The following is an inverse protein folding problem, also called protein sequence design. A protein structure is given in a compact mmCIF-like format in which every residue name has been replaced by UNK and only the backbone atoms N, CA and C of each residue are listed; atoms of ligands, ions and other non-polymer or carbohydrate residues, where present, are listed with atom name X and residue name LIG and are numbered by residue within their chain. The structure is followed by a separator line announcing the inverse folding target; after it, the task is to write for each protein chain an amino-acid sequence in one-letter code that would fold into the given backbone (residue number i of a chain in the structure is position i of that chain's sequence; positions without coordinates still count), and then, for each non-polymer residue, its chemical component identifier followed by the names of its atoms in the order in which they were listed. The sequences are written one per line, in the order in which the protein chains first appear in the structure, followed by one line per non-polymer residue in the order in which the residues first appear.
data_IF_784072753747
#
_entry.id   IF_784072753747
#
_cell.length_a   1.000
_cell.length_b   1.000
_cell.length_c   1.000
_cell.angle_alpha   90.00
_cell.angle_beta   90.00
_cell.angle_gamma   90.00
#
_symmetry.space_group_name_H-M   'P 1'
#
loop_
_entity.id
_entity.type
_entity.pdbx_description
1 polymer ?
#
# COMPACT_ATOMS: atom_id res chain seq x y z
N UNK A 1 26.46 22.64 -24.44
CA UNK A 1 26.00 21.52 -24.44
C UNK A 1 26.93 20.37 -23.90
N UNK A 2 26.57 19.25 -22.75
CA UNK A 2 27.28 18.11 -22.81
C UNK A 2 27.40 17.34 -23.59
N UNK A 3 28.84 17.07 -24.67
CA UNK A 3 28.87 15.98 -25.57
C UNK A 3 28.69 14.78 -24.69
N UNK A 4 28.33 13.71 -24.70
CA UNK A 4 28.65 12.37 -24.39
C UNK A 4 29.44 12.03 -25.50
N UNK A 5 30.46 11.12 -24.83
CA UNK A 5 31.28 10.41 -25.48
C UNK A 5 31.48 9.29 -25.10
N UNK A 6 30.88 8.16 -26.32
CA UNK A 6 31.18 6.96 -25.93
C UNK A 6 32.44 6.34 -25.72
N UNK A 7 32.75 5.40 -24.24
CA UNK A 7 33.74 4.09 -24.02
C UNK A 7 34.15 3.51 -24.97
N UNK A 8 32.57 2.66 -25.11
CA UNK A 8 32.99 1.52 -25.69
C UNK A 8 32.40 1.27 -27.41
N UNK A 9 32.91 0.43 -27.86
CA UNK A 9 32.31 0.43 -29.81
C UNK A 9 30.90 0.51 -29.94
N UNK A 10 30.59 1.12 -30.92
CA UNK A 10 29.21 0.81 -30.99
C UNK A 10 28.22 -0.14 -30.91
N UNK A 11 27.06 0.04 -30.16
CA UNK A 11 26.69 -1.16 -29.94
C UNK A 11 25.34 -1.19 -30.78
N UNK A 12 24.30 -2.09 -30.31
CA UNK A 12 22.77 -2.46 -31.38
C UNK A 12 22.38 -0.74 -31.37
N UNK A 13 21.44 -1.03 -32.38
CA UNK A 13 20.83 0.50 -32.63
C UNK A 13 19.54 0.53 -31.25
N UNK A 14 19.13 1.64 -31.19
CA UNK A 14 18.42 2.27 -30.39
C UNK A 14 16.85 1.66 -30.80
N UNK A 15 15.82 0.74 -30.50
CA UNK A 15 14.79 0.23 -30.55
C UNK A 15 13.83 1.10 -30.10
N UNK A 16 12.04 1.96 -30.47
CA UNK A 16 11.49 2.62 -29.85
C UNK A 16 10.28 1.54 -30.49
N UNK A 17 9.53 1.42 -28.66
CA UNK A 17 8.27 0.61 -29.26
C UNK A 17 7.13 1.80 -28.43
N UNK A 18 6.03 1.63 -28.74
CA UNK A 18 4.86 1.83 -28.55
C UNK A 18 4.05 1.15 -28.15
N UNK A 19 3.23 1.05 -27.17
CA UNK A 19 2.06 0.22 -26.75
C UNK A 19 1.18 0.70 -26.11
N UNK A 20 -0.02 0.61 -25.83
CA UNK A 20 -1.84 0.62 -25.94
C UNK A 20 -1.79 0.88 -24.80
N UNK A 21 -1.18 0.15 -23.10
CA UNK A 21 -0.90 -0.07 -21.90
C UNK A 21 0.19 -0.07 -21.57
N UNK A 22 0.10 -0.23 -20.07
CA UNK A 22 1.57 -0.46 -19.42
C UNK A 22 1.66 -2.22 -19.28
N UNK A 23 0.54 -2.54 -19.27
CA UNK A 23 0.50 -4.08 -18.84
C UNK A 23 1.25 -4.63 -20.79
N UNK A 24 0.95 -4.04 -21.72
CA UNK A 24 1.50 -4.57 -23.28
C UNK A 24 3.06 -4.08 -23.11
N UNK A 25 3.88 -3.02 -22.60
CA UNK A 25 4.77 -2.24 -21.88
C UNK A 25 5.51 -3.06 -21.34
N UNK A 26 4.93 -3.87 -20.58
CA UNK A 26 5.36 -4.63 -19.27
C UNK A 26 5.67 -5.88 -20.15
N UNK A 27 4.91 -6.74 -21.15
CA UNK A 27 4.92 -7.71 -21.59
C UNK A 27 6.01 -7.61 -22.34
N UNK A 28 6.70 -6.36 -23.34
CA UNK A 28 6.99 -6.29 -24.51
C UNK A 28 8.53 -6.32 -23.88
N UNK A 29 8.92 -5.49 -22.20
CA UNK A 29 9.93 -5.45 -21.37
C UNK A 29 10.27 -6.86 -21.16
N UNK A 30 9.33 -7.79 -20.93
CA UNK A 30 9.64 -9.15 -20.34
C UNK A 30 10.02 -10.32 -21.22
N UNK A 31 9.18 -10.06 -22.30
CA UNK A 31 9.60 -10.63 -23.76
C UNK A 31 10.93 -10.85 -23.93
N UNK A 32 11.44 -9.60 -24.18
CA UNK A 32 12.77 -8.71 -24.61
C UNK A 32 13.92 -9.24 -23.51
N UNK A 33 13.66 -9.04 -22.40
CA UNK A 33 14.54 -9.56 -21.33
C UNK A 33 15.08 -11.35 -21.16
N UNK A 34 14.19 -12.43 -21.69
CA UNK A 34 13.70 -13.39 -21.67
C UNK A 34 14.94 -13.82 -23.20
N UNK A 35 14.39 -13.15 -24.48
CA UNK A 35 15.38 -13.37 -25.36
C UNK A 35 16.97 -12.99 -24.89
N UNK A 36 17.17 -12.08 -24.60
CA UNK A 36 18.30 -11.56 -23.94
C UNK A 36 18.85 -12.86 -23.62
N UNK A 37 18.42 -13.31 -21.93
CA UNK A 37 18.69 -14.19 -21.09
C UNK A 37 19.11 -15.89 -21.70
N UNK A 38 18.15 -16.20 -22.93
CA UNK A 38 17.93 -17.07 -23.76
C UNK A 38 19.84 -17.04 -24.89
N UNK A 39 19.75 -15.82 -24.95
CA UNK A 39 21.05 -15.50 -25.82
C UNK A 39 22.54 -16.02 -24.95
N UNK A 40 22.26 -15.80 -23.50
CA UNK A 40 23.28 -16.09 -22.94
C UNK A 40 23.37 -14.47 -21.93
N UNK A 41 22.77 -13.58 -22.34
CA UNK A 41 23.11 -12.40 -21.53
C UNK A 41 22.66 -12.62 -19.95
N UNK A 42 23.71 -12.17 -18.81
CA UNK A 42 23.64 -12.34 -17.73
C UNK A 42 22.19 -11.45 -17.62
N UNK A 43 21.00 -12.22 -16.31
CA UNK A 43 20.36 -11.04 -16.06
C UNK A 43 20.76 -9.67 -15.09
N UNK A 44 21.87 -10.06 -14.69
CA UNK A 44 22.56 -9.20 -13.87
C UNK A 44 23.18 -7.60 -14.72
N UNK A 45 23.37 -7.58 -16.10
CA UNK A 45 23.67 -6.40 -16.70
C UNK A 45 22.69 -6.28 -17.65
N UNK A 46 21.45 -6.69 -17.36
CA UNK A 46 19.80 -5.70 -17.67
C UNK A 46 19.48 -4.96 -16.56
N UNK A 47 19.57 -4.00 -17.01
CA UNK A 47 18.67 -2.48 -16.18
C UNK A 47 17.34 -2.19 -17.09
N UNK A 48 16.26 -1.86 -16.73
CA UNK A 48 15.36 -1.13 -16.92
C UNK A 48 14.76 -0.48 -15.71
N UNK A 49 14.85 1.06 -17.05
CA UNK A 49 15.02 1.97 -15.71
C UNK A 49 13.66 3.10 -16.35
N UNK A 50 12.98 3.79 -15.22
CA UNK A 50 11.63 4.10 -15.49
C UNK A 50 12.04 5.47 -14.52
N UNK A 51 10.78 6.65 -14.96
CA UNK A 51 10.35 8.00 -14.77
C UNK A 51 10.13 8.06 -13.72
N UNK A 52 9.10 7.48 -13.29
CA UNK A 52 8.08 7.58 -12.22
C UNK A 52 7.73 6.17 -11.54
N UNK A 53 7.95 6.45 -10.11
CA UNK A 53 7.64 5.02 -8.94
C UNK A 53 6.72 4.49 -8.90
N UNK A 54 5.28 5.08 -9.99
CA UNK A 54 3.99 3.74 -10.18
C UNK A 54 4.05 3.05 -10.97
N UNK A 55 5.19 3.45 -11.76
CA UNK A 55 5.48 2.39 -13.23
C UNK A 55 6.22 1.00 -12.48
N UNK A 56 7.20 0.91 -11.29
CA UNK A 56 7.25 -0.13 -10.87
C UNK A 56 6.57 -1.04 -10.70
N UNK A 57 5.09 -1.08 -10.65
CA UNK A 57 3.89 -1.66 -10.05
C UNK A 57 3.76 -2.95 -11.35
N UNK A 58 3.18 -2.16 -12.25
CA UNK A 58 3.18 -3.12 -13.58
C UNK A 58 4.58 -4.02 -13.95
N UNK A 59 5.61 -3.71 -14.08
CA UNK A 59 7.39 -4.04 -14.01
C UNK A 59 7.47 -5.18 -12.60
N UNK A 60 7.07 -4.96 -11.52
CA UNK A 60 7.32 -5.94 -10.39
C UNK A 60 6.39 -6.86 -10.41
N UNK A 61 5.18 -6.69 -10.68
CA UNK A 61 4.11 -7.85 -11.37
C UNK A 61 4.40 -8.39 -12.51
N UNK A 62 5.05 -8.21 -13.13
CA UNK A 62 4.83 -8.66 -14.08
C UNK A 62 6.36 -9.70 -14.35
N UNK A 63 7.51 -9.31 -13.16
CA UNK A 63 8.39 -9.97 -13.29
C UNK A 63 8.62 -11.49 -12.32
N UNK A 64 7.33 -11.01 -11.73
CA UNK A 64 6.72 -12.10 -10.21
C UNK A 64 6.20 -12.91 -11.21
N UNK A 65 5.74 -12.73 -12.38
CA UNK A 65 4.79 -13.08 -13.16
C UNK A 65 5.47 -14.36 -13.86
N UNK A 66 6.53 -13.58 -14.51
CA UNK A 66 7.56 -14.50 -15.48
C UNK A 66 8.90 -15.14 -14.81
N UNK A 67 8.90 -15.34 -13.09
CA UNK A 67 9.73 -15.89 -12.34
C UNK A 67 11.04 -15.17 -12.12
N UNK A 68 11.11 -14.24 -13.16
CA UNK A 68 12.44 -13.04 -13.10
C UNK A 68 12.93 -12.78 -11.80
N UNK A 69 14.07 -13.44 -11.17
CA UNK A 69 14.26 -12.28 -9.89
C UNK A 69 14.57 -11.01 -10.54
N UNK A 70 14.60 -10.02 -9.73
CA UNK A 70 14.72 -8.53 -9.95
C UNK A 70 15.36 -7.49 -8.73
N UNK A 71 16.11 -6.85 -8.76
CA UNK A 71 16.63 -5.93 -7.65
C UNK A 71 15.58 -4.60 -8.10
N UNK A 72 14.86 -4.02 -7.08
CA UNK A 72 14.67 -2.44 -7.34
C UNK A 72 15.86 -1.79 -6.81
N UNK A 73 16.09 -0.48 -7.31
CA UNK A 73 17.07 0.49 -7.11
C UNK A 73 16.63 1.80 -6.87
N UNK A 74 16.63 2.20 -5.79
CA UNK A 74 16.18 3.82 -5.40
C UNK A 74 14.97 3.89 -5.29
N UNK A 75 14.02 2.71 -4.81
CA UNK A 75 12.78 2.50 -4.44
C UNK A 75 12.52 1.72 -3.47
N UNK A 76 11.12 1.90 -2.92
CA UNK A 76 10.24 0.20 -2.24
C UNK A 76 9.93 -0.08 -3.24
N UNK A 77 9.84 -1.77 -3.07
CA UNK A 77 9.06 -2.34 -3.54
C UNK A 77 7.13 -2.33 -3.44
N UNK A 78 6.27 -2.55 -4.23
CA UNK A 78 4.93 -1.21 -4.41
C UNK A 78 4.22 -2.39 -3.33
N UNK A 79 4.40 -3.28 -2.65
CA UNK A 79 3.44 -3.83 -1.77
C UNK A 79 4.67 -3.72 -0.71
N UNK A 80 5.56 -2.76 -0.48
CA UNK A 80 6.48 -2.62 1.04
C UNK A 80 5.91 -0.90 1.34
N UNK A 81 5.40 -0.29 0.36
CA UNK A 81 5.24 1.30 0.62
C UNK A 81 4.45 1.09 1.51
N UNK A 82 4.44 2.60 2.63
CA UNK A 82 3.65 2.42 3.77
C UNK A 82 2.22 2.42 3.14
N UNK A 83 1.62 3.79 2.16
CA UNK A 83 0.17 3.28 2.29
C UNK A 83 -0.43 2.60 1.44
N UNK A 84 0.59 1.67 0.92
CA UNK A 84 -0.33 0.53 0.49
C UNK A 84 -0.26 -0.82 1.72
N UNK A 85 0.71 -0.77 2.42
CA UNK A 85 0.97 -1.64 3.76
C UNK A 85 -0.83 -0.90 4.75
N UNK A 86 -1.18 0.11 4.79
CA UNK A 86 -1.98 0.82 5.39
C UNK A 86 -3.22 0.40 4.81
N UNK A 87 -3.74 0.21 3.15
CA UNK A 87 -4.95 0.00 2.66
C UNK A 87 -4.69 -1.45 2.65
N UNK A 88 -4.02 -1.99 2.60
CA UNK A 88 -3.90 -3.73 2.99
C UNK A 88 -4.14 -4.06 4.15
N UNK A 89 -3.97 -3.09 5.46
CA UNK A 89 -4.45 -3.25 7.02
C UNK A 89 -6.08 -3.40 6.85
N UNK A 90 -6.64 -2.17 6.12
CA UNK A 90 -7.96 -1.76 6.28
C UNK A 90 -8.72 -2.96 5.98
N UNK A 91 -8.04 -3.19 4.10
CA UNK A 91 -8.91 -4.86 3.68
C UNK A 91 -8.60 -6.01 4.23
N UNK A 92 -7.49 -6.14 5.37
CA UNK A 92 -7.50 -7.51 6.49
C UNK A 92 -8.75 -7.41 7.80
N UNK A 93 -8.55 -5.97 8.48
CA UNK A 93 -9.45 -6.04 9.21
C UNK A 93 -11.10 -6.30 8.77
N UNK A 94 -11.58 -6.23 7.65
CA UNK A 94 -12.75 -5.82 6.98
C UNK A 94 -12.92 -7.65 7.28
N UNK A 95 -12.21 -8.28 7.01
CA UNK A 95 -11.85 -9.83 7.13
C UNK A 95 -12.01 -10.54 7.73
N UNK A 96 -10.91 -10.25 8.93
CA UNK A 96 -10.61 -10.89 9.86
C UNK A 96 -10.24 -9.59 10.99
N UNK A 97 -11.47 -9.32 12.14
CA UNK A 97 -11.47 -8.93 12.84
C UNK A 97 -10.47 -8.79 14.24
N UNK A 98 -10.20 -10.62 14.21
CA UNK A 98 -9.20 -10.62 15.29
C UNK A 98 -7.56 -10.15 14.62
N UNK A 99 -7.12 -9.23 13.84
CA UNK A 99 -5.67 -8.77 13.30
C UNK A 99 -5.72 -7.63 14.04
N UNK A 100 -5.51 -7.55 15.68
CA UNK A 100 -4.96 -6.28 15.97
C UNK A 100 -4.03 -5.78 15.63
N UNK A 101 -2.91 -6.41 14.69
CA UNK A 101 -1.46 -6.09 13.82
C UNK A 101 -1.98 -5.12 12.97
N UNK A 102 -3.39 -5.35 12.40
CA UNK A 102 -3.61 -4.25 11.50
C UNK A 102 -4.86 -3.42 11.68
N UNK A 103 -5.25 -3.98 12.64
CA UNK A 103 -6.03 -3.12 13.23
C UNK A 103 -5.25 -1.58 14.08
N UNK A 104 -4.27 -1.99 14.73
CA UNK A 104 -3.31 -1.36 15.41
C UNK A 104 -2.20 -0.08 14.76
N UNK A 105 -2.56 -0.56 13.36
CA UNK A 105 -1.89 0.07 12.07
C UNK A 105 -2.47 1.19 11.48
N UNK A 106 -3.79 1.45 11.09
CA UNK A 106 -4.79 1.95 10.63
C UNK A 106 -5.52 2.55 11.70
N UNK A 107 -5.56 2.37 12.59
CA UNK A 107 -6.91 3.18 14.07
C UNK A 107 -6.22 4.56 13.96
N UNK A 108 -4.86 4.92 13.63
CA UNK A 108 -4.49 6.51 13.55
C UNK A 108 -4.22 7.29 12.02
N UNK A 109 -4.34 5.66 11.05
CA UNK A 109 -4.14 6.17 9.55
C UNK A 109 -5.79 6.93 8.63
N UNK A 110 -5.85 7.81 8.56
CA UNK A 110 -5.04 9.24 8.51
C UNK A 110 -5.13 9.59 10.07
N UNK A 111 -4.14 10.65 10.50
CA UNK A 111 -4.14 11.17 11.94
C UNK A 111 -5.78 11.23 12.23
N UNK A 112 -5.82 10.78 13.72
CA UNK A 112 -7.17 10.94 14.34
C UNK A 112 -6.96 11.26 15.68
N UNK A 113 -5.38 11.50 16.33
CA UNK A 113 -5.20 11.81 17.43
C UNK A 113 -5.54 10.74 18.43
N UNK A 114 -5.14 9.39 18.06
CA UNK A 114 -4.81 8.45 18.62
C UNK A 114 -3.51 7.89 18.65
N UNK A 115 -2.56 8.29 19.65
CA UNK A 115 -0.95 8.02 20.44
C UNK A 115 -1.28 6.59 21.08
N UNK A 116 0.41 6.37 20.76
CA UNK A 116 0.57 4.79 21.58
C UNK A 116 -0.10 4.46 22.84
N UNK A 117 0.24 5.45 23.80
CA UNK A 117 -0.52 5.26 25.19
C UNK A 117 -1.87 4.69 25.12
N UNK A 118 -2.82 5.14 24.27
CA UNK A 118 -4.01 5.18 24.00
C UNK A 118 -4.46 3.18 23.11
N UNK A 119 -3.22 3.14 22.34
CA UNK A 119 -3.09 1.89 21.86
C UNK A 119 -2.43 0.55 22.99
N UNK A 120 -1.74 1.02 23.58
CA UNK A 120 -1.38 -0.03 24.58
C UNK A 120 -2.60 -0.34 25.69
N UNK A 121 -3.08 1.04 26.05
CA UNK A 121 -4.30 0.58 27.08
C UNK A 121 -5.24 -0.27 26.82
N UNK A 122 -5.69 -0.32 25.06
CA UNK A 122 -6.12 -1.11 24.41
C UNK A 122 -5.69 -2.44 24.54
N UNK A 123 -4.40 -2.86 23.72
CA UNK A 123 -3.71 -4.35 23.94
C UNK A 123 -3.75 -4.51 25.60
N UNK A 124 -3.68 -4.05 26.40
CA UNK A 124 -3.54 -4.40 27.56
C UNK A 124 -4.97 -4.77 28.04
N UNK A 125 -5.87 -4.21 27.65
CA UNK A 125 -7.60 -4.40 27.98
C UNK A 125 -7.59 -6.28 26.91
N UNK A 126 -6.88 -5.93 26.06
CA UNK A 126 -7.39 -7.16 25.29
C UNK A 126 -6.53 -8.42 25.30
N UNK A 127 -5.51 -8.10 25.83
CA UNK A 127 -4.74 -9.18 27.10
C UNK A 127 -5.70 -9.71 27.97
N UNK A 128 -6.19 -8.94 28.88
CA UNK A 128 -7.23 -9.59 30.16
C UNK A 128 -8.44 -9.24 30.04
N UNK A 129 -9.05 -9.70 28.75
CA UNK A 129 -10.52 -9.69 28.44
C UNK A 129 -10.27 -10.96 27.09
N UNK A 130 -9.06 -11.53 26.79
CA UNK A 130 -8.83 -12.43 25.97
C UNK A 130 -9.83 -12.09 24.61
N UNK A 131 -9.98 -10.68 24.01
CA UNK A 131 -10.68 -10.26 23.30
C UNK A 131 -9.87 -9.63 22.27
N UNK A 132 -10.23 -10.10 21.15
CA UNK A 132 -9.48 -8.68 19.96
C UNK A 132 -9.90 -7.48 20.44
N UNK A 133 -8.71 -6.76 19.85
CA UNK A 133 -9.51 -5.04 19.76
C UNK A 133 -10.80 -4.43 19.51
N UNK A 134 -10.99 -4.89 18.15
CA UNK A 134 -11.99 -4.72 17.23
C UNK A 134 -13.09 -5.14 18.27
N UNK A 135 -13.24 -6.53 19.04
CA UNK A 135 -14.35 -7.07 19.46
C UNK A 135 -14.68 -5.63 20.70
N UNK A 136 -13.56 -5.51 21.30
CA UNK A 136 -13.62 -4.51 22.40
C UNK A 136 -14.12 -3.08 21.77
N UNK A 137 -13.72 -2.70 20.65
CA UNK A 137 -14.31 -1.29 20.07
C UNK A 137 -15.52 -1.33 20.00
N UNK A 138 -15.96 -2.75 19.27
CA UNK A 138 -17.71 -3.05 18.84
C UNK A 138 -18.19 -3.07 19.83
N UNK A 139 -18.01 -3.67 20.91
CA UNK A 139 -18.90 -4.60 21.72
C UNK A 139 -19.05 -3.17 23.12
N UNK A 140 -18.11 -2.59 23.26
CA UNK A 140 -17.88 -1.31 24.99
C UNK A 140 -18.62 -0.45 24.25
N UNK A 141 -19.46 0.11 25.03
CA UNK A 141 -20.35 1.73 25.14
C UNK A 141 -19.07 2.48 25.25
N UNK A 142 -19.59 3.53 24.95
CA UNK A 142 -19.00 5.02 24.83
C UNK A 142 -18.11 5.31 26.26
N UNK A 143 -19.15 5.53 26.84
CA UNK A 143 -18.70 5.53 28.12
C UNK A 143 -17.89 4.23 29.53
N UNK A 144 -17.80 3.13 28.98
CA UNK A 144 -16.92 1.89 29.23
C UNK A 144 -15.72 2.19 28.79
N UNK A 145 -15.47 2.47 27.41
CA UNK A 145 -14.42 2.58 26.85
C UNK A 145 -13.84 3.77 27.04
N UNK A 146 -14.40 4.84 27.86
CA UNK A 146 -14.13 6.14 27.89
C UNK A 146 -13.22 5.95 29.52
N UNK A 147 -13.53 4.57 30.56
CA UNK A 147 -12.68 4.86 31.23
C UNK A 147 -11.49 3.97 31.20
N UNK A 148 -11.39 3.30 29.77
CA UNK A 148 -10.24 3.01 29.48
C UNK A 148 -9.10 4.28 28.70
N UNK A 149 -9.54 4.53 27.98
CA UNK A 149 -8.68 5.78 26.98
C UNK A 149 -8.75 7.13 27.07
N UNK A 150 -10.12 7.43 27.97
CA UNK A 150 -9.78 8.78 28.56
C UNK A 150 -11.71 9.21 27.16
N UNK A 151 -12.56 9.71 27.74
CA UNK A 151 -13.86 10.47 26.97
C UNK A 151 -13.23 10.73 25.13
N UNK A 152 -12.24 11.66 25.09
CA UNK A 152 -12.01 12.29 23.80
C UNK A 152 -11.35 10.62 23.08
N UNK A 153 -10.55 10.09 23.32
CA UNK A 153 -10.56 8.78 22.37
C UNK A 153 -11.59 7.98 22.64
N UNK A 154 -12.44 7.74 23.53
CA UNK A 154 -13.34 7.22 23.12
C UNK A 154 -14.25 7.11 22.02
N UNK A 155 -14.19 8.40 22.13
CA UNK A 155 -15.25 9.16 21.37
C UNK A 155 -15.09 9.01 19.29
N UNK A 156 -13.59 9.04 19.44
CA UNK A 156 -12.82 9.15 18.12
C UNK A 156 -12.67 7.88 17.92
N UNK A 157 -12.27 6.78 18.65
CA UNK A 157 -12.59 5.43 18.04
C UNK A 157 -14.23 4.54 18.13
N UNK A 158 -14.97 5.48 18.74
CA UNK A 158 -16.55 4.94 17.86
C UNK A 158 -16.94 5.32 16.61
N UNK A 159 -16.22 6.44 16.53
CA UNK A 159 -16.14 6.98 15.31
C UNK A 159 -15.03 6.35 13.73
N UNK A 160 -14.34 5.87 14.39
CA UNK A 160 -13.53 5.33 13.38
C UNK A 160 -14.02 3.58 13.18
N UNK A 161 -15.05 3.15 14.56
CA UNK A 161 -15.20 1.91 14.68
C UNK A 161 -16.45 2.05 13.52
N UNK A 162 -17.27 3.07 13.58
CA UNK A 162 -18.46 3.15 12.80
C UNK A 162 -18.61 3.50 10.93
N UNK A 163 -17.13 4.04 11.00
CA UNK A 163 -17.09 4.15 9.36
C UNK A 163 -15.99 2.86 8.76
N UNK A 164 -15.36 2.20 9.80
CA UNK A 164 -15.12 0.83 9.73
C UNK A 164 -16.19 -0.29 9.34
N UNK A 165 -17.40 0.02 9.89
CA UNK A 165 -18.29 -0.90 9.76
C UNK A 165 -18.93 -0.38 8.40
N UNK A 166 -19.14 0.54 8.36
CA UNK A 166 -20.01 1.18 7.05
C UNK A 166 -19.18 0.80 5.69
N UNK A 167 -17.77 1.03 5.87
CA UNK A 167 -16.75 -0.04 4.39
C UNK A 167 -16.60 -1.84 4.57
N UNK A 168 -17.30 -1.92 5.65
CA UNK A 168 -17.35 -3.68 5.66
C UNK A 168 -18.31 -3.79 5.05
N UNK A 169 -19.75 -2.96 5.03
CA UNK A 169 -21.27 -3.21 4.24
C UNK A 169 -20.76 -2.89 3.27
N UNK A 170 -19.99 -1.66 2.44
CA UNK A 170 -19.89 -1.36 1.50
C UNK A 170 -18.99 -2.20 0.02
N UNK A 171 -18.42 -2.83 0.91
CA UNK A 171 -17.33 -3.99 0.43
C UNK A 171 -17.86 -5.49 0.58
N UNK A 172 -19.12 -5.71 1.08
CA UNK A 172 -19.73 -6.62 0.83
C UNK A 172 -20.67 -6.27 -0.18
N UNK A 173 -21.27 -5.29 -0.20
CA UNK A 173 -22.41 -4.51 -1.70
C UNK A 173 -21.21 -4.78 -2.60
N UNK A 174 -20.04 -4.58 -3.18
CA UNK A 174 -19.36 -4.64 -4.45
C UNK A 174 -18.20 -4.33 -3.78
N UNK A 175 -17.06 -5.46 -3.93
CA UNK A 175 -15.92 -5.32 -4.15
C UNK A 175 -15.22 -4.52 -5.56
N UNK A 176 -15.80 -4.30 -5.91
CA UNK A 176 -15.30 -3.22 -7.13
C UNK A 176 -15.22 -1.77 -7.00
N UNK A 177 -16.32 -1.24 -5.83
CA UNK A 177 -16.86 -0.10 -5.16
C UNK A 177 -15.34 -0.08 -3.92
N UNK A 178 -14.64 -0.82 -3.70
CA UNK A 178 -13.96 -0.95 -2.41
C UNK A 178 -12.95 0.21 -2.15
N UNK A 179 -12.04 0.62 -2.89
CA UNK A 179 -11.39 1.89 -2.90
C UNK A 179 -12.23 3.31 -3.12
N UNK A 180 -12.96 3.31 -3.81
CA UNK A 180 -13.87 4.75 -3.98
C UNK A 180 -14.61 4.70 -2.41
N UNK A 181 -15.28 3.68 -1.69
CA UNK A 181 -16.37 3.59 -0.79
C UNK A 181 -15.04 4.00 0.64
N UNK A 182 -13.69 3.35 0.31
CA UNK A 182 -12.52 4.08 1.19
C UNK A 182 -12.31 5.57 1.20
N UNK A 183 -11.76 5.82 0.42
CA UNK A 183 -11.58 7.13 -0.07
C UNK A 183 -12.39 8.48 0.41
N UNK A 184 -14.40 8.17 0.21
CA UNK A 184 -15.19 8.66 0.37
C UNK A 184 -15.49 8.11 1.96
N UNK A 185 -15.08 7.78 2.43
CA UNK A 185 -14.92 7.34 4.54
C UNK A 185 -14.00 7.94 5.06
N UNK A 186 -12.34 7.78 4.53
CA UNK A 186 -11.47 8.09 5.30
C UNK A 186 -10.67 9.41 4.65
N UNK A 187 -10.92 9.65 3.11
CA UNK A 187 -10.08 10.85 2.57
C UNK A 187 -8.64 10.34 2.41
N UNK A 188 -8.01 9.38 2.50
CA UNK A 188 -6.77 9.01 2.84
C UNK A 188 -6.14 9.11 1.78
N UNK A 189 -6.16 9.89 0.48
CA UNK A 189 -5.32 10.48 -0.28
C UNK A 189 -4.98 12.05 0.13
N UNK A 190 -6.12 12.68 0.48
CA UNK A 190 -5.66 13.83 0.92
C UNK A 190 -4.80 13.89 2.39
N UNK A 191 -5.24 13.14 2.90
CA UNK A 191 -3.47 13.04 4.51
C UNK A 191 -2.35 13.07 3.76
N UNK A 192 -1.70 13.34 2.54
CA UNK A 192 -0.80 13.29 2.09
C UNK A 192 -0.11 14.79 1.58
N UNK A 193 -1.67 15.39 1.17
CA UNK A 193 -1.78 16.36 0.25
C UNK A 193 -0.03 17.87 0.53
N UNK A 194 0.01 17.46 1.85
CA UNK A 194 1.09 18.49 2.58
C UNK A 194 2.67 17.95 2.65
N UNK A 195 2.75 16.18 2.51
CA UNK A 195 3.87 15.47 2.26
C UNK A 195 4.67 15.39 1.42
N UNK A 196 6.22 15.79 1.39
CA UNK A 196 6.94 16.28 0.18
C UNK A 196 6.96 14.99 -0.63
N UNK A 197 6.41 13.30 -0.50
CA UNK A 197 5.92 12.96 -1.37
C UNK A 197 4.87 12.55 -1.87
N UNK A 198 3.78 13.74 -1.30
CA UNK A 198 2.13 13.19 -1.35
C UNK A 198 1.31 12.65 -2.47
N UNK A 199 2.13 13.40 -3.54
CA UNK A 199 2.09 12.89 -5.03
C UNK A 199 2.16 11.99 -5.35
N UNK A 200 3.33 11.39 -5.13
CA UNK A 200 3.53 9.83 -5.51
C UNK A 200 2.39 8.71 -4.63
N UNK A 201 2.70 9.17 -3.30
CA UNK A 201 1.83 8.09 -2.50
C UNK A 201 0.29 7.99 -2.89
N UNK A 202 -0.06 9.27 -3.04
CA UNK A 202 -1.85 9.33 -4.01
C UNK A 202 -1.53 8.70 -5.23
N UNK A 203 -0.64 8.83 -5.98
CA UNK A 203 -0.60 7.93 -7.23
C UNK A 203 -0.51 6.36 -7.20
N UNK A 204 -0.29 5.83 -6.21
CA UNK A 204 0.01 4.46 -5.77
C UNK A 204 -1.37 3.57 -5.39
N UNK A 205 -2.33 4.27 -4.61
CA UNK A 205 -3.70 4.04 -4.51
C UNK A 205 -4.34 4.45 -5.05
#
# INVERSE_FOLDING_TARGET
GKNLIGTRTKGDSIKVYESHDENEETRKIIDDIIKLIARGESARDIAVIFRVNALSRSLEEGFNRAGINYRLVGGMKFYERAEIKDLIAYFRILTNTTDNFSLKRIVNKPKRGIGKTTIDKLDAKSLELKKSIFSILEEFEADELAKIVGKKNSRTLKVFMASVMDLKDALEESKMRFLDSFEETFDYRASFDNAPDGYDRQGNI
#
